data_IF_954819632507
#
_entry.id   IF_954819632507
#
_cell.length_a   1.000
_cell.length_b   1.000
_cell.length_c   1.000
_cell.angle_alpha   90.00
_cell.angle_beta   90.00
_cell.angle_gamma   90.00
#
_symmetry.space_group_name_H-M   'P 1'
#
loop_
_entity.id
_entity.type
_entity.pdbx_description
1 polymer ?
#
# COMPACT_ATOMS: atom_id res chain seq x y z
N UNK A 1 -21.49 -3.53 11.13
CA UNK A 1 -22.54 -4.47 10.66
C UNK A 1 -22.37 -4.66 9.57
N UNK A 2 -21.71 -5.78 8.84
CA UNK A 2 -21.21 -6.57 7.80
C UNK A 2 -22.77 -6.68 7.08
N UNK A 3 -22.74 -6.23 5.41
CA UNK A 3 -24.25 -6.38 4.91
C UNK A 3 -23.98 -8.01 4.62
N UNK A 4 -25.04 -8.64 5.61
CA UNK A 4 -25.57 -10.05 5.25
C UNK A 4 -26.47 -10.22 4.69
N UNK A 5 -26.86 -9.59 3.34
CA UNK A 5 -28.20 -10.08 2.45
C UNK A 5 -28.25 -11.02 1.85
N UNK A 6 -28.61 -12.00 2.94
CA UNK A 6 -28.42 -13.93 2.49
C UNK A 6 -30.14 -13.70 1.77
N UNK A 7 -30.20 -13.83 0.26
CA UNK A 7 -31.28 -14.46 -0.54
C UNK A 7 -30.84 -16.11 -0.08
N UNK A 8 -32.03 -16.11 0.16
CA UNK A 8 -32.07 -18.12 -0.01
C UNK A 8 -32.28 -19.02 -1.30
N UNK A 9 -31.26 -19.14 -2.37
CA UNK A 9 -31.60 -19.96 -3.25
C UNK A 9 -30.51 -19.45 -4.42
N UNK A 10 -29.63 -18.17 -4.12
CA UNK A 10 -28.42 -17.85 -5.22
C UNK A 10 -27.44 -19.29 -5.16
N UNK A 11 -27.18 -19.22 -6.35
CA UNK A 11 -26.16 -20.33 -7.01
C UNK A 11 -25.15 -19.78 -6.61
N UNK A 12 -24.72 -20.63 -5.72
CA UNK A 12 -22.97 -20.02 -4.69
C UNK A 12 -21.47 -20.15 -6.24
N UNK A 13 -21.04 -19.54 -6.04
CA UNK A 13 -19.95 -19.63 -7.09
C UNK A 13 -18.32 -19.80 -6.68
N UNK A 14 -17.42 -20.33 -7.26
CA UNK A 14 -16.16 -20.16 -6.54
C UNK A 14 -15.31 -18.66 -7.44
N UNK A 15 -13.97 -18.74 -6.28
CA UNK A 15 -13.27 -17.51 -7.24
C UNK A 15 -13.15 -17.19 -8.47
N UNK A 16 -12.64 -17.81 -9.15
CA UNK A 16 -12.14 -18.29 -10.45
C UNK A 16 -13.85 -18.18 -11.13
N UNK A 17 -15.10 -18.42 -10.66
CA UNK A 17 -15.95 -17.48 -11.74
C UNK A 17 -16.40 -16.25 -11.35
N UNK A 18 -16.23 -16.00 -10.03
CA UNK A 18 -16.21 -14.76 -9.42
C UNK A 18 -14.97 -13.80 -10.35
N UNK A 19 -14.02 -14.03 -10.73
CA UNK A 19 -12.86 -13.20 -11.16
C UNK A 19 -13.49 -12.70 -12.78
N UNK A 20 -14.26 -14.17 -13.42
CA UNK A 20 -14.90 -13.92 -14.46
C UNK A 20 -16.26 -13.13 -15.04
N UNK A 21 -17.34 -13.10 -14.10
CA UNK A 21 -18.15 -12.14 -14.04
C UNK A 21 -18.21 -11.02 -13.37
N UNK A 22 -17.00 -10.70 -12.63
CA UNK A 22 -16.61 -9.28 -12.11
C UNK A 22 -15.47 -8.79 -12.96
N UNK A 23 -14.80 -9.21 -13.74
CA UNK A 23 -13.54 -8.90 -14.26
C UNK A 23 -12.43 -8.27 -13.25
N UNK A 24 -12.59 -8.89 -11.78
CA UNK A 24 -11.24 -8.79 -10.91
C UNK A 24 -10.20 -9.95 -10.78
N UNK A 25 -8.94 -9.50 -10.77
CA UNK A 25 -8.43 -10.71 -10.12
C UNK A 25 -8.77 -11.36 -8.75
N UNK A 26 -8.16 -12.61 -8.55
CA UNK A 26 -8.37 -13.17 -7.17
C UNK A 26 -7.84 -12.71 -5.75
N UNK A 27 -6.60 -11.73 -6.45
CA UNK A 27 -5.86 -11.35 -5.52
C UNK A 27 -6.53 -9.70 -5.08
N UNK A 28 -7.06 -9.37 -5.80
CA UNK A 28 -7.99 -8.05 -5.72
C UNK A 28 -8.77 -8.42 -4.81
N UNK A 29 -9.68 -9.52 -4.97
CA UNK A 29 -10.97 -10.31 -4.09
C UNK A 29 -10.68 -10.36 -2.82
N UNK A 30 -9.21 -11.11 -2.50
CA UNK A 30 -8.41 -11.55 -1.61
C UNK A 30 -8.63 -10.38 -0.44
N UNK A 31 -8.18 -10.14 -0.99
CA UNK A 31 -7.44 -8.05 -1.05
C UNK A 31 -8.80 -7.38 -0.11
N UNK A 32 -10.18 -7.17 -1.06
CA UNK A 32 -11.25 -6.61 0.08
C UNK A 32 -11.63 -7.41 0.50
N UNK A 33 -11.75 -9.15 0.94
CA UNK A 33 -12.15 -9.68 2.31
C UNK A 33 -11.17 -9.89 3.27
N UNK A 34 -10.03 -9.32 3.15
CA UNK A 34 -9.23 -9.06 4.05
C UNK A 34 -9.41 -7.56 4.41
N UNK A 35 -9.56 -6.17 4.16
CA UNK A 35 -10.12 -5.40 4.41
C UNK A 35 -11.57 -4.90 4.80
N UNK A 36 -12.10 -6.64 5.08
CA UNK A 36 -13.32 -6.64 5.52
C UNK A 36 -14.70 -5.80 4.73
N UNK A 37 -14.34 -5.78 3.52
CA UNK A 37 -15.32 -5.62 2.13
C UNK A 37 -16.51 -6.23 2.29
N UNK A 38 -15.79 -7.50 2.34
CA UNK A 38 -16.87 -8.46 1.54
C UNK A 38 -16.44 -9.59 3.21
N UNK A 39 -17.74 -10.35 3.33
CA UNK A 39 -17.49 -11.55 3.99
C UNK A 39 -18.49 -12.88 3.35
N UNK A 40 -17.50 -13.53 2.40
CA UNK A 40 -18.20 -14.85 1.81
C UNK A 40 -18.05 -16.07 2.54
N UNK A 41 -19.05 -16.72 2.75
CA UNK A 41 -18.64 -18.01 3.43
C UNK A 41 -17.95 -19.35 3.26
N UNK A 42 -17.56 -19.31 4.52
CA UNK A 42 -16.78 -20.78 4.39
C UNK A 42 -17.00 -21.89 4.18
N UNK A 43 -17.14 -22.95 3.47
CA UNK A 43 -17.15 -24.62 3.57
C UNK A 43 -16.93 -25.09 4.17
N UNK A 44 -17.91 -25.54 5.17
CA UNK A 44 -17.25 -26.87 6.69
C UNK A 44 -16.49 -27.72 5.74
N UNK A 45 -15.44 -27.99 6.25
CA UNK A 45 -14.78 -29.09 5.86
C UNK A 45 -13.19 -28.59 4.63
N UNK A 46 -13.67 -28.14 4.10
CA UNK A 46 -12.21 -27.80 2.92
C UNK A 46 -11.81 -26.52 2.69
N UNK A 47 -12.37 -25.39 3.68
CA UNK A 47 -11.97 -24.19 3.80
C UNK A 47 -12.30 -22.88 2.52
N UNK A 48 -12.87 -23.75 1.44
CA UNK A 48 -12.80 -22.91 0.53
C UNK A 48 -14.45 -21.78 0.22
N UNK A 49 -13.91 -20.79 -0.15
CA UNK A 49 -14.56 -19.72 0.29
C UNK A 49 -15.89 -20.00 -1.41
N UNK A 50 -17.08 -19.31 -0.61
CA UNK A 50 -18.35 -19.43 -1.84
C UNK A 50 -18.83 -18.21 -1.90
N UNK A 51 -18.92 -17.62 -2.78
CA UNK A 51 -19.28 -16.39 -3.25
C UNK A 51 -21.12 -16.54 -3.31
N UNK A 52 -21.94 -15.79 -3.09
CA UNK A 52 -23.27 -15.52 -3.40
C UNK A 52 -23.76 -14.02 -4.42
N UNK A 53 -24.26 -14.04 -4.77
CA UNK A 53 -24.88 -12.48 -5.74
C UNK A 53 -25.08 -11.53 -5.52
N UNK A 54 -24.36 -11.43 -3.39
CA UNK A 54 -24.76 -10.41 -3.28
C UNK A 54 -23.13 -9.84 -2.70
N UNK A 55 -22.58 -10.60 -2.68
CA UNK A 55 -20.61 -10.84 -3.25
C UNK A 55 -20.58 -10.09 -4.28
N UNK A 56 -21.16 -10.95 -5.16
CA UNK A 56 -20.92 -10.25 -6.79
C UNK A 56 -21.02 -8.31 -7.16
N UNK A 57 -22.50 -8.41 -6.04
CA UNK A 57 -22.85 -6.75 -6.54
C UNK A 57 -22.00 -5.91 -5.83
N UNK A 58 -21.43 -6.28 -4.83
CA UNK A 58 -20.67 -5.35 -3.68
C UNK A 58 -19.35 -5.48 -4.16
N UNK A 59 -18.94 -6.55 -4.74
CA UNK A 59 -17.78 -6.47 -5.84
C UNK A 59 -17.57 -5.43 -7.48
N UNK A 60 -19.36 -5.77 -7.75
CA UNK A 60 -18.92 -4.87 -8.81
C UNK A 60 -19.15 -3.39 -8.31
N UNK A 61 -19.65 -2.97 -7.30
CA UNK A 61 -20.19 -1.74 -6.92
C UNK A 61 -18.79 -1.43 -6.17
N UNK A 62 -17.52 -1.82 -5.74
CA UNK A 62 -16.59 -1.77 -5.09
C UNK A 62 -16.09 -0.95 -6.47
N UNK A 63 -15.88 -2.11 -7.61
CA UNK A 63 -14.86 -1.99 -9.03
C UNK A 63 -15.49 -0.55 -9.70
N UNK A 64 -16.59 -0.13 -9.39
CA UNK A 64 -16.77 1.05 -10.10
C UNK A 64 -16.27 2.10 -9.54
N UNK A 65 -16.45 2.57 -8.01
CA UNK A 65 -16.32 3.12 -7.53
C UNK A 65 -14.28 3.72 -7.15
N UNK A 66 -13.76 2.34 -7.09
CA UNK A 66 -12.04 2.24 -7.54
C UNK A 66 -11.87 2.86 -8.64
N UNK A 67 -12.78 2.65 -9.83
CA UNK A 67 -12.28 3.08 -11.09
C UNK A 67 -12.35 4.85 -10.92
N UNK A 68 -13.38 5.27 -10.12
CA UNK A 68 -13.25 6.45 -9.92
C UNK A 68 -12.15 7.39 -8.92
N UNK A 69 -11.72 6.49 -8.71
CA UNK A 69 -10.46 6.67 -7.12
C UNK A 69 -10.86 7.05 -6.00
N UNK A 70 -12.01 6.72 -6.12
CA UNK A 70 -12.85 6.65 -4.42
C UNK A 70 -11.95 5.99 -3.18
N UNK A 71 -11.61 6.40 -2.26
CA UNK A 71 -10.77 5.91 -1.03
C UNK A 71 -11.39 4.61 -0.58
N UNK A 72 -10.99 3.62 -0.41
CA UNK A 72 -11.59 2.40 0.08
C UNK A 72 -12.21 2.46 1.60
N UNK A 73 -11.59 3.35 2.15
CA UNK A 73 -11.96 3.38 3.47
C UNK A 73 -13.73 4.39 3.32
N UNK A 74 -13.95 5.08 2.45
CA UNK A 74 -15.10 5.75 2.15
C UNK A 74 -16.18 4.52 1.24
N UNK A 75 -15.52 3.91 0.46
CA UNK A 75 -16.70 2.82 -0.13
C UNK A 75 -16.71 1.75 1.30
N UNK A 76 -15.76 1.39 1.87
CA UNK A 76 -16.24 0.58 3.17
C UNK A 76 -17.53 1.22 3.97
N UNK A 77 -17.04 2.51 3.52
CA UNK A 77 -18.19 3.46 4.86
C UNK A 77 -19.83 2.98 4.45
N UNK A 78 -19.91 3.21 3.26
CA UNK A 78 -21.07 3.01 2.07
C UNK A 78 -21.49 1.76 2.27
N UNK A 79 -20.96 0.71 2.08
CA UNK A 79 -20.88 -0.77 2.25
C UNK A 79 -21.72 -1.18 3.95
N UNK A 80 -21.08 -0.45 4.53
CA UNK A 80 -21.35 -0.76 6.14
C UNK A 80 -22.86 0.26 6.33
N UNK A 81 -23.45 1.01 5.31
CA UNK A 81 -24.34 2.18 5.41
C UNK A 81 -24.01 3.05 6.73
N UNK A 82 -22.42 3.15 7.31
CA UNK A 82 -22.70 4.61 7.41
C UNK A 82 -21.96 5.67 7.32
N UNK A 83 -21.97 5.44 5.50
CA UNK A 83 -22.00 7.16 4.89
C UNK A 83 -22.93 6.74 3.97
N UNK A 84 -23.90 7.44 3.27
CA UNK A 84 -24.52 7.48 2.08
C UNK A 84 -23.54 7.65 0.78
N UNK A 85 -24.20 6.76 -0.09
CA UNK A 85 -23.38 7.27 -1.84
C UNK A 85 -23.44 8.88 -2.23
N UNK A 86 -24.44 9.27 -2.14
CA UNK A 86 -24.64 10.57 -2.07
C UNK A 86 -23.45 11.51 -1.35
N UNK A 87 -23.57 11.22 -0.03
CA UNK A 87 -22.75 12.08 0.35
C UNK A 87 -21.13 12.07 0.43
N UNK A 88 -20.62 10.37 0.18
CA UNK A 88 -19.28 10.02 -0.49
C UNK A 88 -18.80 10.43 -1.08
N UNK A 89 -20.02 10.67 -2.56
CA UNK A 89 -19.84 10.98 -3.65
C UNK A 89 -19.42 12.46 -3.69
N UNK A 90 -20.49 13.10 -3.18
CA UNK A 90 -20.03 14.72 -3.29
C UNK A 90 -18.34 15.29 -2.23
N UNK A 91 -18.12 14.27 -1.05
CA UNK A 91 -17.02 14.51 -0.61
C UNK A 91 -15.95 14.30 -1.56
N UNK A 92 -16.06 13.19 -2.82
CA UNK A 92 -14.92 12.80 -3.59
C UNK A 92 -15.04 14.06 -4.75
N UNK A 93 -16.18 14.68 -4.98
CA UNK A 93 -15.95 15.30 -5.94
C UNK A 93 -15.35 16.87 -5.80
N UNK A 94 -15.21 17.21 -4.29
CA UNK A 94 -14.22 18.47 -3.71
C UNK A 94 -12.78 18.19 -3.54
N UNK A 95 -12.79 16.71 -3.54
CA UNK A 95 -11.26 16.27 -3.58
C UNK A 95 -10.88 16.20 -5.11
N UNK A 96 -11.69 15.81 -6.33
CA UNK A 96 -11.20 15.65 -7.54
C UNK A 96 -11.23 17.42 -8.04
N UNK A 97 -11.94 18.41 -7.63
CA UNK A 97 -12.03 19.40 -7.71
C UNK A 97 -10.75 20.14 -7.74
N UNK A 98 -10.48 19.92 -6.50
CA UNK A 98 -9.22 20.21 -5.91
C UNK A 98 -7.67 19.45 -6.30
N UNK A 99 -7.53 18.40 -6.95
CA UNK A 99 -7.14 17.67 -7.79
C UNK A 99 -6.34 19.00 -9.29
N UNK A 100 -8.09 19.06 -9.47
CA UNK A 100 -8.01 19.47 -10.70
C UNK A 100 -7.14 20.88 -11.24
N UNK A 101 -7.49 21.96 -9.98
CA UNK A 101 -6.74 23.12 -9.99
C UNK A 101 -5.47 23.30 -9.44
N UNK A 102 -4.92 22.21 -8.79
CA UNK A 102 -3.70 21.98 -8.74
C UNK A 102 -2.89 21.23 -10.31
N UNK A 103 -3.21 20.73 -10.29
CA UNK A 103 -3.12 20.35 -12.03
C UNK A 103 -3.22 21.44 -13.21
N UNK A 104 -3.77 22.60 -12.81
CA UNK A 104 -4.27 23.38 -14.14
C UNK A 104 -3.19 24.24 -14.00
N UNK A 105 -2.73 24.29 -12.02
CA UNK A 105 -1.45 25.29 -11.86
C UNK A 105 -0.37 24.82 -12.37
N UNK A 106 -0.33 23.36 -12.15
CA UNK A 106 0.86 23.24 -12.47
C UNK A 106 1.54 23.18 -14.27
N UNK A 107 0.01 22.69 -15.08
CA UNK A 107 0.22 23.17 -16.43
C UNK A 107 0.82 24.74 -16.92
N UNK A 108 0.00 25.49 -16.55
CA UNK A 108 0.40 27.01 -16.31
C UNK A 108 1.95 27.28 -15.81
N UNK A 109 2.60 27.15 -15.29
CA UNK A 109 3.90 26.80 -14.80
C UNK A 109 4.32 26.32 -16.03
N UNK A 110 4.40 24.98 -16.04
CA UNK A 110 4.97 24.25 -16.68
C UNK A 110 5.24 24.95 -18.56
N UNK A 111 3.94 25.80 -19.01
CA UNK A 111 3.79 26.30 -20.30
C UNK A 111 4.73 27.97 -19.75
N UNK A 112 4.27 28.33 -18.88
CA UNK A 112 5.60 29.68 -18.79
C UNK A 112 6.96 29.39 -18.78
N UNK A 113 7.51 28.53 -18.69
CA UNK A 113 8.46 27.92 -18.28
C UNK A 113 9.27 27.37 -19.23
N UNK A 114 8.05 27.10 -20.44
CA UNK A 114 8.50 26.37 -21.57
C UNK A 114 8.96 27.26 -22.71
N UNK A 115 8.02 28.82 -22.39
CA UNK A 115 8.74 30.05 -23.19
C UNK A 115 9.70 30.57 -23.41
N UNK A 116 11.05 30.06 -21.87
CA UNK A 116 12.03 30.23 -21.76
C UNK A 116 13.44 29.36 -22.57
N UNK A 117 13.92 30.28 -23.90
CA UNK A 117 14.91 29.41 -25.12
C UNK A 117 15.83 29.07 -24.56
N UNK A 118 16.09 27.61 -25.11
CA UNK A 118 17.56 27.21 -24.18
C UNK A 118 17.82 26.05 -23.77
N UNK A 119 18.82 25.64 -23.08
CA UNK A 119 19.00 24.33 -22.47
C UNK A 119 18.38 24.59 -21.13
N UNK A 120 18.34 23.69 -20.26
CA UNK A 120 17.96 23.16 -18.64
C UNK A 120 18.86 24.50 -17.95
N UNK A 121 20.34 24.72 -18.48
CA UNK A 121 21.18 25.71 -17.77
C UNK A 121 20.95 26.89 -18.13
N UNK A 122 20.01 27.36 -19.08
CA UNK A 122 19.13 28.61 -18.95
C UNK A 122 18.01 29.38 -18.20
N UNK A 123 17.38 28.17 -17.13
CA UNK A 123 16.46 28.46 -16.72
C UNK A 123 16.92 28.78 -15.07
N UNK A 124 16.73 30.33 -14.30
CA UNK A 124 16.30 30.81 -13.08
C UNK A 124 15.55 29.56 -12.31
N UNK A 125 16.41 28.78 -11.71
CA UNK A 125 14.99 27.72 -10.57
C UNK A 125 14.86 28.73 -9.64
N UNK A 126 15.30 29.90 -9.05
CA UNK A 126 15.24 30.19 -7.69
C UNK A 126 13.44 31.33 -7.39
N UNK A 127 13.09 32.15 -9.23
CA UNK A 127 12.31 32.86 -9.23
C UNK A 127 11.35 32.02 -9.27
N UNK A 128 11.44 30.27 -10.21
CA UNK A 128 10.29 29.02 -10.02
C UNK A 128 9.80 28.75 -9.01
N UNK A 129 10.90 28.16 -8.28
CA UNK A 129 10.70 28.25 -6.64
C UNK A 129 10.18 28.95 -6.11
N UNK A 130 10.38 29.94 -5.72
CA UNK A 130 10.03 30.87 -4.79
C UNK A 130 8.49 31.06 -5.71
N UNK A 131 8.29 31.57 -6.76
CA UNK A 131 6.59 31.42 -7.17
C UNK A 131 5.81 29.64 -6.65
N UNK A 132 6.18 28.51 -6.70
CA UNK A 132 5.90 27.73 -6.53
C UNK A 132 5.27 27.86 -4.76
N UNK A 133 6.72 27.89 -4.25
CA UNK A 133 6.32 28.68 -2.86
C UNK A 133 5.38 29.38 -2.15
N UNK A 134 5.06 30.65 -2.84
CA UNK A 134 3.85 31.02 -2.63
C UNK A 134 2.72 30.75 -3.45
N UNK A 135 2.87 29.68 -4.41
CA UNK A 135 1.31 29.25 -4.61
C UNK A 135 0.90 27.66 -3.66
N UNK A 136 2.07 27.39 -2.95
CA UNK A 136 1.40 26.44 -2.09
C UNK A 136 1.48 27.21 -0.95
N UNK A 137 1.42 28.32 -0.22
CA UNK A 137 0.91 29.22 0.68
C UNK A 137 -0.44 29.83 0.34
N UNK A 138 -1.11 29.70 -0.80
CA UNK A 138 -2.20 29.95 -1.31
C UNK A 138 -3.12 28.53 -1.28
N UNK A 139 -2.64 26.90 -0.80
CA UNK A 139 -3.03 26.22 -0.78
C UNK A 139 -3.01 25.26 -2.28
N UNK A 140 -1.98 25.62 -2.92
CA UNK A 140 -1.72 24.71 -3.92
C UNK A 140 -1.02 23.70 -3.56
N UNK A 141 -1.35 22.11 -4.10
CA UNK A 141 0.32 21.06 -4.02
C UNK A 141 0.53 20.68 -5.37
N UNK A 142 1.89 21.15 -5.30
CA UNK A 142 2.38 20.29 -6.03
C UNK A 142 3.14 18.90 -5.43
N UNK A 143 3.31 17.77 -6.53
CA UNK A 143 3.76 16.83 -6.97
C UNK A 143 5.26 16.36 -6.40
N UNK A 144 5.23 16.06 -4.51
CA UNK A 144 6.86 16.44 -4.54
C UNK A 144 7.18 14.62 -4.46
N UNK A 145 7.62 14.58 -5.81
CA UNK A 145 8.10 13.13 -6.44
C UNK A 145 9.23 12.90 -5.51
N UNK A 146 10.43 13.20 -4.78
CA UNK A 146 11.11 12.73 -3.90
C UNK A 146 10.27 12.50 -2.50
N UNK A 147 9.14 12.89 -2.51
CA UNK A 147 8.50 11.97 -1.10
C UNK A 147 7.94 11.13 -1.39
N UNK A 148 7.21 10.87 -2.56
CA UNK A 148 6.65 9.64 -2.70
C UNK A 148 7.82 8.69 -3.30
N UNK A 149 8.62 8.47 -3.84
CA UNK A 149 10.07 7.97 -3.92
C UNK A 149 10.06 7.19 -2.36
N UNK A 150 10.79 8.40 -1.23
CA UNK A 150 11.31 7.96 -0.39
C UNK A 150 10.48 6.95 0.12
N UNK A 151 8.47 7.41 0.09
CA UNK A 151 8.13 6.32 1.15
C UNK A 151 8.29 4.79 0.25
N UNK A 152 8.36 4.71 -0.59
CA UNK A 152 8.51 3.40 -1.56
C UNK A 152 9.58 2.73 -1.40
N UNK A 153 10.88 3.44 -1.20
CA UNK A 153 11.86 3.45 -0.96
C UNK A 153 12.19 2.46 0.76
N UNK A 154 11.29 3.42 1.08
CA UNK A 154 11.44 3.09 3.17
C UNK A 154 10.49 1.37 3.11
N UNK A 155 9.09 1.51 2.14
CA UNK A 155 8.71 0.03 2.02
C UNK A 155 9.28 -1.10 1.61
N UNK A 156 10.54 -0.71 1.02
CA UNK A 156 10.63 -2.00 0.36
C UNK A 156 12.20 -2.40 1.68
N UNK A 157 12.51 -1.09 2.10
CA UNK A 157 13.43 -1.97 3.23
C UNK A 157 13.00 -2.47 4.38
N UNK A 158 11.92 -1.74 4.53
CA UNK A 158 11.26 -2.92 6.11
C UNK A 158 10.50 -3.96 5.03
N UNK A 159 10.20 -4.41 4.29
CA UNK A 159 9.80 -5.96 3.94
C UNK A 159 10.99 -6.49 3.81
N UNK A 160 12.04 -5.96 3.30
CA UNK A 160 13.39 -7.16 3.22
C UNK A 160 13.87 -7.21 4.54
N UNK A 161 13.73 -6.54 5.68
CA UNK A 161 14.09 -6.65 6.77
C UNK A 161 13.43 -7.79 7.96
N UNK A 162 12.28 -7.33 7.60
CA UNK A 162 10.87 -8.44 8.01
C UNK A 162 10.48 -10.12 7.70
N UNK A 163 11.31 -9.93 6.05
CA UNK A 163 11.79 -11.26 5.67
C UNK A 163 13.04 -11.68 6.12
N UNK A 164 13.95 -11.02 6.43
CA UNK A 164 15.14 -11.57 7.06
C UNK A 164 15.19 -12.29 8.71
N UNK A 165 14.28 -11.18 8.91
CA UNK A 165 13.68 -11.18 10.39
C UNK A 165 13.07 -12.76 11.14
N UNK A 166 12.03 -12.92 9.89
CA UNK A 166 11.01 -14.10 9.79
C UNK A 166 11.76 -15.15 9.24
N UNK A 167 12.84 -15.03 8.76
CA UNK A 167 13.74 -16.74 8.20
C UNK A 167 14.51 -16.94 9.64
N UNK A 168 15.15 -15.98 10.14
CA UNK A 168 15.81 -16.38 11.34
C UNK A 168 15.29 -16.72 12.13
N UNK A 169 14.16 -16.24 12.89
CA UNK A 169 13.08 -16.33 13.72
C UNK A 169 12.82 -18.38 13.62
N UNK A 170 12.56 -18.71 11.99
CA UNK A 170 12.53 -19.97 11.38
C UNK A 170 13.33 -20.41 12.03
N UNK A 171 14.65 -20.40 11.54
CA UNK A 171 15.53 -20.71 11.44
C UNK A 171 15.49 -21.10 13.11
N UNK A 172 16.11 -20.21 14.02
CA UNK A 172 15.96 -20.85 15.45
C UNK A 172 14.70 -21.46 16.08
N UNK A 173 13.65 -21.80 15.62
CA UNK A 173 12.93 -22.30 15.81
C UNK A 173 13.42 -23.46 15.98
N UNK A 174 13.51 -23.94 14.53
CA UNK A 174 14.45 -25.41 13.94
C UNK A 174 15.47 -25.63 15.12
N UNK A 175 16.47 -25.23 15.49
CA UNK A 175 17.71 -25.11 16.43
C UNK A 175 16.98 -25.41 17.61
N UNK A 176 16.00 -24.88 18.20
CA UNK A 176 15.44 -25.24 19.68
C UNK A 176 14.72 -26.51 19.58
N UNK A 177 14.15 -26.45 18.65
CA UNK A 177 13.33 -28.16 18.32
C UNK A 177 14.46 -29.18 18.48
N UNK A 178 16.04 -29.04 18.02
CA UNK A 178 16.85 -29.86 17.71
C UNK A 178 17.37 -30.17 18.78
N UNK A 179 17.73 -29.18 19.78
CA UNK A 179 17.98 -29.28 20.91
C UNK A 179 17.15 -30.05 21.75
N UNK A 180 16.38 -29.93 21.84
CA UNK A 180 15.11 -30.61 22.72
C UNK A 180 15.03 -32.61 22.49
N UNK A 181 15.12 -32.59 21.14
CA UNK A 181 15.35 -33.93 20.67
C UNK A 181 16.81 -34.69 20.88
N UNK A 182 17.91 -33.84 20.77
CA UNK A 182 19.63 -34.14 20.85
C UNK A 182 20.27 -33.30 21.73
N UNK A 183 19.51 -33.42 23.01
CA UNK A 183 20.39 -32.26 24.30
C UNK A 183 21.78 -32.85 24.15
N UNK A 184 22.67 -30.95 23.90
CA UNK A 184 23.67 -30.95 24.26
C UNK A 184 24.21 -30.33 25.27
N UNK A 185 25.48 -30.14 25.91
CA UNK A 185 25.60 -29.47 27.01
C UNK A 185 25.67 -27.75 26.56
N UNK A 186 25.45 -27.42 27.71
CA UNK A 186 24.74 -26.07 27.97
C UNK A 186 25.53 -25.11 27.56
N UNK A 187 26.67 -24.92 27.74
CA UNK A 187 27.36 -23.48 26.96
C UNK A 187 27.65 -23.81 25.43
N UNK A 188 27.30 -25.01 24.86
CA UNK A 188 27.26 -25.33 23.56
C UNK A 188 25.86 -24.70 22.86
N UNK A 189 24.91 -25.24 23.93
CA UNK A 189 23.65 -24.92 23.50
C UNK A 189 23.43 -23.47 23.55
N UNK A 190 23.05 -22.65 24.56
CA UNK A 190 23.79 -21.00 24.90
C UNK A 190 24.64 -20.69 23.81
N UNK A 191 25.36 -20.99 22.85
CA UNK A 191 26.07 -20.45 22.08
C UNK A 191 25.44 -21.06 20.80
N UNK A 192 24.88 -21.85 20.46
CA UNK A 192 23.85 -21.69 19.52
C UNK A 192 22.93 -21.10 19.30
N UNK A 193 22.12 -20.67 20.37
CA UNK A 193 20.58 -20.13 20.48
C UNK A 193 21.01 -18.86 20.58
N UNK A 194 22.21 -18.18 20.88
CA UNK A 194 22.79 -17.24 20.69
C UNK A 194 23.42 -15.99 19.56
N UNK A 195 23.95 -16.86 18.98
CA UNK A 195 24.47 -17.12 17.49
C UNK A 195 23.48 -15.88 16.46
N UNK A 196 21.73 -16.18 16.52
CA UNK A 196 21.09 -15.84 15.34
C UNK A 196 20.78 -14.06 15.66
N UNK A 197 20.99 -13.90 17.11
CA UNK A 197 20.59 -13.17 17.70
C UNK A 197 21.43 -11.64 17.18
N UNK A 198 22.54 -12.37 17.11
CA UNK A 198 23.56 -10.74 16.50
C UNK A 198 23.32 -10.83 15.26
N UNK A 199 22.67 -11.70 14.34
CA UNK A 199 22.64 -11.15 12.76
C UNK A 199 21.41 -10.40 12.38
N UNK A 200 19.86 -10.83 13.79
CA UNK A 200 18.95 -9.99 13.73
C UNK A 200 19.32 -8.43 13.79
N UNK A 201 20.81 -8.61 15.15
CA UNK A 201 21.20 -6.73 15.59
C UNK A 201 21.36 -6.42 14.69
N UNK A 202 22.35 -6.95 13.67
CA UNK A 202 22.93 -6.49 12.22
C UNK A 202 22.12 -5.80 11.77
N UNK A 203 20.90 -6.87 11.29
CA UNK A 203 19.71 -6.70 10.24
C UNK A 203 19.19 -5.52 10.71
N UNK A 204 18.78 -4.92 12.03
CA UNK A 204 18.01 -3.69 12.53
C UNK A 204 19.14 -2.61 12.16
N UNK A 205 20.51 -2.61 12.75
CA UNK A 205 20.91 -1.66 12.55
C UNK A 205 21.29 -1.55 11.26
N UNK A 206 21.45 -2.46 10.22
CA UNK A 206 21.64 -1.90 8.62
C UNK A 206 20.25 -1.31 8.10
N UNK A 207 19.29 -1.81 8.75
CA UNK A 207 17.76 -1.28 8.57
C UNK A 207 17.80 0.35 8.97
N UNK A 208 18.05 0.66 10.19
CA UNK A 208 18.28 1.89 10.81
C UNK A 208 18.99 2.92 9.72
N UNK A 209 20.18 2.43 9.35
CA UNK A 209 20.95 3.20 8.59
C UNK A 209 20.40 3.34 6.85
N UNK A 210 20.16 2.57 6.61
CA UNK A 210 19.60 2.13 5.16
C UNK A 210 18.27 3.37 5.37
N UNK A 211 17.64 3.67 6.24
CA UNK A 211 16.35 4.41 6.62
C UNK A 211 16.80 5.47 6.52
N UNK A 212 18.14 6.22 7.43
CA UNK A 212 18.59 6.92 7.84
C UNK A 212 19.44 8.10 6.08
N UNK A 213 20.06 6.90 5.21
CA UNK A 213 20.62 7.53 3.75
C UNK A 213 19.00 8.28 2.89
N UNK A 214 18.02 7.30 3.04
CA UNK A 214 16.71 7.18 2.39
C UNK A 214 16.50 8.49 3.07
N UNK A 215 16.04 8.91 4.12
CA UNK A 215 15.81 10.50 4.65
C UNK A 215 17.03 11.52 4.72
N UNK A 216 18.43 11.31 4.38
CA UNK A 216 19.20 12.17 3.52
C UNK A 216 18.96 12.47 2.20
N UNK A 217 18.68 11.47 1.44
CA UNK A 217 18.71 11.60 -0.03
C UNK A 217 20.47 11.30 -1.02
N UNK A 218 20.99 10.54 -0.03
CA UNK A 218 22.19 10.07 -0.15
C UNK A 218 22.57 9.35 -1.66
N UNK A 219 21.70 8.38 -1.86
CA UNK A 219 21.28 7.81 -2.20
C UNK A 219 21.42 8.09 -3.83
N UNK A 220 20.44 9.34 -3.74
CA UNK A 220 20.32 9.42 -5.35
C UNK A 220 21.87 10.38 -6.08
N UNK A 221 22.40 10.92 -4.78
CA UNK A 221 23.79 11.29 -5.27
C UNK A 221 24.93 10.34 -6.12
N UNK A 222 24.78 9.09 -5.77
CA UNK A 222 26.05 7.96 -6.54
C UNK A 222 25.29 7.46 -7.90
N UNK A 223 23.87 7.77 -8.10
CA UNK A 223 23.14 7.21 -9.58
C UNK A 223 23.61 8.03 -10.56
N UNK A 224 24.15 9.37 -10.57
CA UNK A 224 24.38 10.35 -11.09
C UNK A 224 25.56 10.77 -11.72
N UNK A 225 26.63 9.57 -11.41
CA UNK A 225 28.07 9.71 -12.12
C UNK A 225 27.87 8.35 -12.68
#
# INVERSE_FOLDING_TARGET
MVYTGHRKGERRVRIKEVEARVGLCAKNIRFYEKEGLLAPRQQAGNGYRDYDGADLAALRRIKLLRKLDVPLGEIKAMLAGTLTLDEGLRRHLVVLESRQKNLDTARRLCAELAKTPGLLSALDPEAALAEMARLEQEGVRFIDVQKTDRKRKAHGAWLSALAFIGLMAMAEGLMVWALTVDPVPLPVALLLAGWPLVFVAGALLALRQRLKEIRKGEEDAYRNY
#
